data_IF_479348489299
#
_entry.id   IF_479348489299
#
_cell.length_a   1.000
_cell.length_b   1.000
_cell.length_c   1.000
_cell.angle_alpha   90.00
_cell.angle_beta   90.00
_cell.angle_gamma   90.00
#
_symmetry.space_group_name_H-M   'P 1'
#
loop_
_entity.id
_entity.type
_entity.pdbx_description
1 polymer ?
#
# COMPACT_ATOMS: atom_id res chain seq x y z
N UNK A 1 -0.29 11.25 18.85
CA UNK A 1 -0.10 10.34 18.38
C UNK A 1 -0.96 8.64 18.44
N UNK A 2 -2.07 9.15 18.83
CA UNK A 2 -3.00 8.08 19.45
C UNK A 2 -3.84 8.00 17.76
N UNK A 3 -4.15 9.22 17.29
CA UNK A 3 -5.24 8.94 15.82
C UNK A 3 -4.18 8.01 15.25
N UNK A 4 -2.83 8.31 14.39
CA UNK A 4 -2.13 7.53 14.33
C UNK A 4 -2.08 5.84 14.08
N UNK A 5 -2.28 5.46 14.92
CA UNK A 5 -2.15 4.14 15.68
C UNK A 5 -3.68 3.37 15.18
N UNK A 6 -4.31 4.15 15.38
CA UNK A 6 -6.13 4.17 15.52
C UNK A 6 -6.12 3.47 14.07
N UNK A 7 -6.07 4.47 12.67
CA UNK A 7 -5.61 4.76 11.50
C UNK A 7 -5.05 3.41 11.00
N UNK A 8 -3.63 2.90 11.34
CA UNK A 8 -2.69 1.64 11.19
C UNK A 8 -3.34 0.63 11.12
N UNK A 9 -4.40 0.39 12.55
CA UNK A 9 -5.10 -1.00 12.89
C UNK A 9 -6.27 -1.01 11.78
N UNK A 10 -6.90 -0.01 11.23
CA UNK A 10 -7.96 -0.09 10.89
C UNK A 10 -7.37 -0.48 9.15
N UNK A 11 -6.39 0.22 8.94
CA UNK A 11 -6.15 -0.50 7.63
C UNK A 11 -5.52 -1.83 7.29
N UNK A 12 -5.00 -2.44 8.80
CA UNK A 12 -4.57 -3.31 8.99
C UNK A 12 -5.27 -4.68 8.82
N UNK A 13 -6.85 -4.08 9.49
CA UNK A 13 -7.81 -5.01 9.32
C UNK A 13 -8.42 -5.12 8.25
N UNK A 14 -8.28 -4.13 7.01
CA UNK A 14 -9.28 -4.21 6.41
C UNK A 14 -8.18 -4.86 4.79
N UNK A 15 -6.76 -4.42 5.23
CA UNK A 15 -5.84 -5.04 4.47
C UNK A 15 -5.84 -6.68 4.58
N UNK A 16 -6.13 -7.07 5.89
CA UNK A 16 -6.18 -8.96 6.02
C UNK A 16 -5.49 -9.66 5.08
N UNK A 17 -4.72 -10.49 4.84
CA UNK A 17 -4.30 -11.17 3.88
C UNK A 17 -5.76 -12.60 3.31
N UNK A 18 -5.95 -13.58 2.90
CA UNK A 18 -6.90 -14.05 2.54
C UNK A 18 -8.35 -13.87 2.09
N UNK A 19 -8.91 -14.62 2.02
CA UNK A 19 -10.14 -14.82 0.93
C UNK A 19 -11.24 -13.49 1.68
N UNK A 20 -11.32 -13.18 2.21
CA UNK A 20 -12.42 -12.13 3.65
C UNK A 20 -12.51 -10.97 2.25
N UNK A 21 -14.30 -10.83 2.44
CA UNK A 21 -14.11 -9.36 1.44
C UNK A 21 -13.43 -8.50 2.25
N UNK A 22 -12.89 -7.85 1.12
CA UNK A 22 -12.66 -6.06 1.42
C UNK A 22 -13.52 -5.32 0.95
N UNK A 23 -13.91 -4.61 1.89
CA UNK A 23 -15.10 -3.16 1.44
C UNK A 23 -14.68 -2.35 0.38
N UNK A 24 -15.85 -2.29 -0.65
CA UNK A 24 -15.76 -1.90 -1.59
C UNK A 24 -15.05 -0.42 -2.00
N UNK A 25 -13.89 -0.32 -2.95
CA UNK A 25 -13.79 1.10 -3.00
C UNK A 25 -12.36 1.19 -1.89
N UNK A 26 -12.51 0.56 -0.94
CA UNK A 26 -11.02 0.70 -0.22
C UNK A 26 -9.56 0.09 -1.04
N UNK A 27 -9.66 -0.41 -1.50
CA UNK A 27 -8.32 -0.77 -3.09
C UNK A 27 -7.93 0.84 -3.72
N UNK A 28 -9.13 1.36 -3.97
CA UNK A 28 -8.99 2.54 -4.77
C UNK A 28 -8.79 3.85 -3.59
N UNK A 29 -9.26 4.07 -2.38
CA UNK A 29 -8.65 4.99 -1.77
C UNK A 29 -7.49 4.69 -1.82
N UNK A 30 -6.90 3.53 -0.99
CA UNK A 30 -5.41 3.42 -0.72
C UNK A 30 -4.72 4.08 -1.76
N UNK A 31 -5.24 3.56 -3.23
CA UNK A 31 -3.97 4.51 -4.14
C UNK A 31 -4.31 5.93 -4.13
N UNK A 32 -5.48 6.37 -3.99
CA UNK A 32 -5.48 7.42 -3.75
C UNK A 32 -4.78 8.83 -2.63
N UNK A 33 -4.44 7.94 -1.24
CA UNK A 33 -3.96 8.00 -0.54
C UNK A 33 -2.57 8.26 -0.31
N UNK A 34 -2.01 6.94 -1.33
CA UNK A 34 -0.87 7.04 -1.99
C UNK A 34 0.10 7.79 -2.40
N UNK A 35 -1.27 8.07 -3.54
CA UNK A 35 -0.51 9.03 -4.95
C UNK A 35 -0.85 10.61 -3.67
N UNK A 36 -1.42 11.23 -2.70
CA UNK A 36 -1.64 12.42 -2.35
C UNK A 36 -0.72 12.56 -1.03
N UNK A 37 0.12 11.43 -0.55
CA UNK A 37 1.22 11.66 0.17
C UNK A 37 2.83 11.59 -0.26
N UNK A 38 2.62 11.68 -1.63
CA UNK A 38 3.94 11.35 -2.15
C UNK A 38 4.62 10.07 -1.81
N UNK A 39 3.90 9.18 -1.36
CA UNK A 39 4.69 7.56 -1.55
C UNK A 39 5.32 7.51 -2.84
N UNK A 40 4.39 7.66 -3.84
CA UNK A 40 4.40 6.72 -5.21
C UNK A 40 5.43 7.57 -5.93
N UNK A 41 6.33 6.83 -6.60
CA UNK A 41 7.60 7.78 -7.30
C UNK A 41 6.76 8.06 -8.70
N UNK A 42 6.92 9.61 -8.81
CA UNK A 42 6.61 10.12 -10.00
C UNK A 42 7.80 9.65 -11.12
N UNK A 43 8.32 9.84 -11.33
CA UNK A 43 9.83 9.47 -12.24
C UNK A 43 9.91 7.79 -11.92
N UNK A 44 8.97 7.01 -12.34
CA UNK A 44 9.55 5.70 -12.54
C UNK A 44 10.29 4.26 -13.11
N UNK A 45 11.84 3.86 -12.60
CA UNK A 45 11.99 3.13 -13.40
C UNK A 45 11.44 1.49 -13.41
N UNK A 46 11.07 0.97 -14.53
CA UNK A 46 10.90 0.10 -15.12
C UNK A 46 11.97 -0.79 -14.77
N UNK A 47 13.02 -0.50 -14.99
CA UNK A 47 14.42 -1.68 -15.18
C UNK A 47 14.51 -2.08 -13.44
N UNK A 48 14.58 -0.66 -13.10
CA UNK A 48 14.43 -1.44 -11.11
C UNK A 48 13.60 -2.10 -10.72
N UNK A 49 12.34 -1.63 -10.94
CA UNK A 49 11.29 -2.93 -10.78
C UNK A 49 11.52 -3.88 -11.02
N UNK A 50 11.35 -4.35 -12.25
CA UNK A 50 12.20 -5.74 -12.54
C UNK A 50 13.35 -6.20 -11.71
N UNK A 51 14.29 -5.66 -11.50
CA UNK A 51 14.89 -6.04 -10.54
C UNK A 51 14.80 -6.32 -9.42
N UNK A 52 13.79 -5.89 -8.48
CA UNK A 52 12.50 -5.95 -7.14
C UNK A 52 11.70 -6.95 -6.86
N UNK A 53 10.99 -6.73 -8.36
CA UNK A 53 9.49 -7.75 -8.30
C UNK A 53 9.84 -9.34 -7.43
N UNK A 54 10.63 -9.69 -7.62
CA UNK A 54 10.70 -10.93 -6.94
C UNK A 54 10.27 -11.06 -5.17
N UNK A 55 10.36 -9.63 -4.87
CA UNK A 55 9.81 -9.31 -3.51
C UNK A 55 8.43 -9.45 -3.25
N UNK A 56 8.03 -9.31 -4.32
CA UNK A 56 6.33 -9.82 -4.42
C UNK A 56 6.22 -11.17 -4.11
N UNK A 57 7.17 -12.35 -4.53
CA UNK A 57 6.94 -13.38 -4.15
C UNK A 57 6.62 -13.49 -2.78
N UNK A 58 7.03 -13.64 -1.96
CA UNK A 58 6.90 -14.12 -0.88
C UNK A 58 7.25 -12.50 0.27
N UNK A 59 5.77 -12.12 0.87
CA UNK A 59 5.31 -11.40 1.49
C UNK A 59 6.65 -11.15 2.88
N UNK A 60 7.25 -12.08 3.22
CA UNK A 60 8.24 -12.38 4.25
C UNK A 60 9.92 -11.39 3.91
N UNK A 61 9.81 -11.31 3.14
CA UNK A 61 10.96 -10.97 2.30
C UNK A 61 11.24 -9.65 2.65
N UNK A 62 9.46 -8.94 2.41
CA UNK A 62 9.49 -7.98 2.06
C UNK A 62 10.04 -6.64 3.42
N UNK A 63 10.03 -7.82 4.35
CA UNK A 63 11.04 -7.54 5.65
C UNK A 63 12.25 -6.90 5.61
N UNK A 64 12.93 -7.39 4.68
CA UNK A 64 14.42 -6.73 4.48
C UNK A 64 14.54 -5.51 3.75
N UNK A 65 13.46 -5.38 2.53
CA UNK A 65 13.33 -4.32 1.98
C UNK A 65 13.69 -2.86 2.27
N UNK A 66 14.32 -2.12 1.44
CA UNK A 66 14.30 -0.77 2.59
C UNK A 66 13.00 -0.01 1.71
N UNK A 67 12.87 1.38 2.39
CA UNK A 67 11.95 2.06 1.68
C UNK A 67 11.86 2.78 0.76
N UNK A 68 13.10 2.37 -0.35
CA UNK A 68 12.65 2.83 -1.56
C UNK A 68 12.13 1.80 -2.27
N UNK A 69 13.01 0.23 -2.11
CA UNK A 69 12.21 -0.60 -2.38
C UNK A 69 10.91 -1.01 -2.22
N UNK A 70 10.66 -0.33 -1.41
CA UNK A 70 8.76 -0.60 -0.92
C UNK A 70 7.94 0.42 -1.61
N UNK A 71 8.50 1.57 -1.75
CA UNK A 71 8.05 2.60 -2.66
C UNK A 71 8.16 2.31 -4.47
N UNK A 72 8.85 1.56 -4.53
CA UNK A 72 8.86 0.93 -5.92
C UNK A 72 7.47 0.11 -6.32
N UNK A 73 8.12 -0.71 -5.64
CA UNK A 73 6.89 -1.88 -5.83
C UNK A 73 5.57 -1.49 -5.33
N UNK A 74 5.46 -0.55 -4.53
CA UNK A 74 3.77 -0.10 -4.56
C UNK A 74 3.43 1.46 -5.63
N UNK A 75 4.40 1.42 -6.46
CA UNK A 75 4.45 2.13 -7.38
C UNK A 75 3.91 1.63 -8.83
N UNK A 76 4.67 0.12 -8.79
CA UNK A 76 4.61 -0.70 -9.86
C UNK A 76 2.64 -1.22 -9.77
N UNK A 77 2.47 -1.15 -8.21
CA UNK A 77 1.14 -2.05 -8.44
C UNK A 77 0.15 -1.41 -8.54
N UNK A 78 0.26 -0.09 -7.94
CA UNK A 78 -0.76 1.54 -8.52
C UNK A 78 -0.54 1.67 -10.03
N UNK A 79 0.02 1.85 -10.73
CA UNK A 79 0.22 1.58 -12.26
C UNK A 79 -0.12 0.76 -12.86
N UNK A 80 -0.16 -0.84 -12.21
CA UNK A 80 -1.14 -1.46 -13.00
C UNK A 80 -2.19 -1.89 -12.83
N UNK A 81 -2.65 -1.57 -11.67
CA UNK A 81 -3.84 -1.66 -11.21
C UNK A 81 -4.52 -0.82 -12.01
N UNK A 82 -4.20 0.52 -12.52
CA UNK A 82 -4.75 1.49 -13.63
C UNK A 82 -4.99 0.52 -15.11
N UNK A 83 -4.24 -0.10 -15.41
CA UNK A 83 -4.49 -0.86 -16.74
C UNK A 83 -4.48 -2.17 -16.94
N UNK A 84 -5.32 -3.08 -15.46
CA UNK A 84 -6.01 -3.98 -14.86
C UNK A 84 -5.94 -4.22 -13.78
N UNK A 85 -7.70 -4.79 -14.17
CA UNK A 85 -7.83 -4.44 -12.94
C UNK A 85 -7.85 -5.52 -12.42
N UNK A 86 -7.30 -5.76 -10.23
CA UNK A 86 -7.54 -6.86 -9.89
C UNK A 86 -6.34 -7.13 -9.52
N UNK A 87 -5.29 -6.31 -9.45
CA UNK A 87 -3.95 -6.73 -8.95
C UNK A 87 -3.63 -5.95 -7.70
N UNK A 88 -4.37 -4.93 -7.10
CA UNK A 88 -4.19 -4.81 -5.60
C UNK A 88 -4.88 -5.96 -4.91
N UNK A 89 -6.16 -6.38 -5.45
CA UNK A 89 -6.77 -7.44 -4.63
C UNK A 89 -6.22 -8.69 -4.96
N UNK A 90 -5.59 -9.06 -5.64
CA UNK A 90 -4.64 -9.90 -5.83
C UNK A 90 -3.54 -9.83 -4.63
N UNK A 91 -2.91 -8.87 -4.76
CA UNK A 91 -1.70 -8.61 -3.82
C UNK A 91 -2.23 -8.84 -2.26
N UNK A 92 -2.97 -7.78 -1.90
CA UNK A 92 -4.11 -7.90 -0.98
C UNK A 92 -4.36 -9.74 -0.13
N UNK A 93 -4.94 -9.97 -1.09
CA UNK A 93 -5.19 -11.64 -0.88
C UNK A 93 -3.84 -12.31 -0.70
N UNK A 94 -2.80 -12.57 -1.13
CA UNK A 94 -1.54 -12.62 -1.02
C UNK A 94 -0.51 -12.05 0.55
N UNK A 95 -1.07 -10.99 0.94
CA UNK A 95 -0.68 -10.58 2.33
C UNK A 95 0.50 -9.36 2.03
N UNK A 96 0.78 -9.53 0.36
CA UNK A 96 1.79 -8.59 0.13
C UNK A 96 1.75 -6.90 -0.06
N UNK A 97 0.56 -6.75 0.11
CA UNK A 97 0.30 -5.29 0.06
C UNK A 97 -0.06 -4.57 1.78
N UNK A 98 -0.24 -5.48 2.72
CA UNK A 98 -0.24 -5.38 3.87
C UNK A 98 1.31 -5.40 4.32
N UNK A 99 2.10 -6.19 3.44
CA UNK A 99 3.92 -5.88 3.99
C UNK A 99 4.26 -4.93 4.00
N UNK A 100 3.81 -4.39 2.54
CA UNK A 100 4.59 -3.12 1.86
C UNK A 100 4.44 -1.83 2.74
N UNK A 101 3.39 -1.96 3.18
CA UNK A 101 2.73 -0.66 4.17
C UNK A 101 3.31 -0.46 5.59
N UNK A 102 2.88 -1.95 6.48
CA UNK A 102 3.89 -2.44 7.63
C UNK A 102 5.88 -2.00 7.97
N UNK A 103 6.02 -2.48 6.30
CA UNK A 103 7.71 -1.97 6.23
C UNK A 103 7.87 -0.70 6.52
N UNK A 104 6.88 0.25 5.31
CA UNK A 104 7.02 1.73 5.36
C UNK A 104 6.85 2.41 7.19
N UNK A 105 5.75 1.80 7.35
CA UNK A 105 5.44 2.27 9.03
C UNK A 105 6.77 1.98 9.81
N UNK A 106 7.46 0.91 9.77
CA UNK A 106 8.55 0.38 10.60
C UNK A 106 9.99 1.30 10.24
N UNK A 107 10.02 1.57 8.87
CA UNK A 107 10.94 2.63 8.50
C UNK A 107 10.69 4.37 8.74
N UNK A 108 10.10 4.70 9.75
CA UNK A 108 9.25 6.16 9.31
C UNK A 108 9.22 6.78 8.10
N UNK A 109 9.07 5.97 7.32
CA UNK A 109 9.22 6.57 5.57
C UNK A 109 7.91 6.92 5.31
N UNK A 110 6.72 6.86 6.10
CA UNK A 110 5.26 7.26 5.72
C UNK A 110 4.82 7.96 6.71
N UNK A 111 5.11 9.21 6.44
CA UNK A 111 5.06 10.16 8.53
C UNK A 111 3.81 10.98 8.66
N UNK A 112 2.56 10.29 7.58
CA UNK A 112 1.17 11.16 7.58
C UNK A 112 0.23 10.48 6.74
N UNK A 113 0.48 9.06 6.84
CA UNK A 113 -1.06 8.39 6.23
C UNK A 113 -2.25 8.57 7.33
N UNK A 114 -2.47 8.84 8.60
CA UNK A 114 -3.22 9.10 9.39
C UNK A 114 -3.71 10.73 9.38
N UNK A 115 -3.34 11.54 8.57
CA UNK A 115 -3.88 12.72 8.24
C UNK A 115 -4.43 12.54 7.13
N UNK A 116 -4.29 11.99 6.56
CA UNK A 116 -5.10 11.98 4.89
C UNK A 116 -6.23 11.51 4.60
N UNK A 117 -6.58 10.31 5.89
CA UNK A 117 -7.66 9.49 5.68
C UNK A 117 -8.65 10.59 6.66
N UNK A 118 -8.25 11.16 7.29
CA UNK A 118 -8.84 11.64 8.20
C UNK A 118 -9.33 13.70 7.38
N UNK A 119 -9.04 13.10 6.83
CA UNK A 119 -9.07 14.63 5.57
C UNK A 119 -9.64 14.41 4.21
N UNK A 120 -10.12 12.93 4.58
CA UNK A 120 -11.23 12.27 3.12
C UNK A 120 -12.94 12.57 4.17
N UNK A 121 -13.72 13.38 4.11
CA UNK A 121 -14.66 13.15 4.50
C UNK A 121 -15.69 12.11 4.38
N UNK A 122 -16.04 11.78 5.64
CA UNK A 122 -17.34 10.87 5.49
C UNK A 122 -18.22 11.11 4.12
N UNK A 123 -17.99 10.28 2.87
CA UNK A 123 -18.86 10.15 2.09
C UNK A 123 -20.03 10.36 2.84
N UNK A 124 -21.26 11.25 2.76
CA UNK A 124 -22.72 10.99 3.41
C UNK A 124 -23.40 9.87 2.60
N UNK A 125 -23.77 9.60 3.66
CA UNK A 125 -25.47 8.40 3.20
C UNK A 125 -24.86 7.07 2.40
#
# INVERSE_FOLDING_TARGET
>A
MQASVSCQNHIRDALAAGEHGCEPGLLRQVVELLERTGILIEEFDWQDWYRNQHLLDCPERIAAANAQQCRQLLSALARLERYSHGVLAHMRRRGVLLALLERLWQLEAMPQLALAVEASDPVSL
#
